data_IF_951249110320
#
_entry.id   IF_951249110320
#
_cell.length_a   1.000
_cell.length_b   1.000
_cell.length_c   1.000
_cell.angle_alpha   90.00
_cell.angle_beta   90.00
_cell.angle_gamma   90.00
#
_symmetry.space_group_name_H-M   'P 1'
#
loop_
_entity.id
_entity.type
_entity.pdbx_description
1 polymer ?
#
# COMPACT_ATOMS: atom_id res chain seq x y z
N UNK A 1 -4.52 48.22 -32.54
CA UNK A 1 -4.96 46.62 -32.96
C UNK A 1 -3.02 45.97 -32.79
N UNK A 2 -2.45 46.33 -33.76
CA UNK A 2 -0.53 45.36 -33.73
C UNK A 2 -0.19 45.26 -32.40
N UNK A 3 -0.47 46.48 -31.35
CA UNK A 3 0.36 46.25 -30.26
C UNK A 3 -0.55 45.31 -29.24
N UNK A 4 -1.47 45.29 -29.43
CA UNK A 4 -2.33 44.03 -28.64
C UNK A 4 -2.22 42.99 -29.19
N UNK A 5 -2.25 42.60 -30.04
CA UNK A 5 -1.80 41.34 -30.44
C UNK A 5 -0.60 40.77 -30.21
N UNK A 6 0.75 41.70 -30.33
CA UNK A 6 1.94 41.51 -29.74
C UNK A 6 1.81 40.97 -28.28
N UNK A 7 1.37 41.59 -27.41
CA UNK A 7 0.97 41.29 -26.42
C UNK A 7 0.41 39.84 -26.04
N UNK A 8 -0.40 40.09 -26.84
CA UNK A 8 -1.34 38.29 -26.50
C UNK A 8 -0.01 37.40 -27.11
N UNK A 9 0.44 37.37 -28.01
CA UNK A 9 1.53 36.85 -28.34
C UNK A 9 2.86 36.28 -27.40
N UNK A 10 3.20 37.33 -26.95
CA UNK A 10 4.21 37.39 -25.62
C UNK A 10 3.65 36.74 -24.72
N UNK A 11 2.34 36.70 -23.79
CA UNK A 11 1.65 35.54 -23.00
C UNK A 11 1.23 34.67 -23.11
N UNK A 12 1.74 33.90 -24.02
CA UNK A 12 1.63 32.56 -24.81
C UNK A 12 2.65 31.87 -24.86
N UNK A 13 3.80 32.87 -24.75
CA UNK A 13 5.28 31.95 -24.04
C UNK A 13 5.74 31.92 -23.50
N UNK A 14 4.84 32.64 -21.96
CA UNK A 14 5.15 32.20 -20.65
C UNK A 14 4.41 31.35 -19.81
N UNK A 15 3.21 30.57 -20.99
CA UNK A 15 2.61 29.76 -20.51
C UNK A 15 3.30 28.46 -20.27
N UNK A 16 4.28 28.35 -20.60
CA UNK A 16 5.03 26.82 -21.67
C UNK A 16 5.86 26.07 -20.44
N UNK A 17 6.10 27.19 -19.16
CA UNK A 17 7.55 26.37 -18.63
C UNK A 17 7.29 26.15 -17.39
N UNK A 18 5.96 25.30 -17.29
CA UNK A 18 5.52 24.87 -16.18
C UNK A 18 5.74 23.53 -16.31
N UNK A 19 7.24 22.59 -16.47
CA UNK A 19 7.03 21.07 -16.59
C UNK A 19 7.10 20.92 -14.82
N UNK A 20 5.80 20.59 -14.64
CA UNK A 20 5.42 19.41 -13.62
C UNK A 20 6.32 17.87 -13.66
N UNK A 21 7.56 18.31 -12.86
CA UNK A 21 8.03 17.14 -12.30
C UNK A 21 7.69 16.58 -11.28
N UNK A 22 6.07 16.13 -11.38
CA UNK A 22 5.69 15.30 -10.44
C UNK A 22 5.64 13.97 -10.87
N UNK A 23 5.68 13.03 -10.01
CA UNK A 23 5.80 11.35 -10.26
C UNK A 23 4.00 11.30 -9.45
N UNK A 24 4.04 10.40 -10.49
CA UNK A 24 2.04 9.91 -10.53
C UNK A 24 2.34 8.99 -9.25
N UNK A 25 3.53 8.70 -9.10
CA UNK A 25 3.55 7.30 -7.69
C UNK A 25 2.53 7.56 -6.97
N UNK A 26 1.51 6.07 -6.86
CA UNK A 26 0.90 5.96 -5.79
C UNK A 26 -0.54 6.39 -6.46
N UNK A 27 -0.46 6.56 -7.72
CA UNK A 27 -1.69 7.22 -8.16
C UNK A 27 -2.57 6.20 -8.51
N UNK A 28 -1.71 4.99 -9.55
CA UNK A 28 -1.90 3.70 -10.04
C UNK A 28 -1.45 3.00 -9.50
N UNK A 29 -1.52 1.51 -9.52
CA UNK A 29 -0.93 0.53 -9.15
C UNK A 29 0.16 0.15 -9.12
N UNK A 30 0.69 -0.22 -10.44
CA UNK A 30 2.10 -0.28 -11.21
C UNK A 30 2.38 -1.76 -11.30
N UNK A 31 0.78 -2.83 -11.18
CA UNK A 31 0.48 -4.23 -11.50
C UNK A 31 1.62 -4.29 -12.78
N UNK A 32 1.00 -4.26 -13.93
CA UNK A 32 1.58 -4.33 -15.35
C UNK A 32 2.63 -4.05 -15.35
N UNK A 33 3.47 -2.94 -14.88
CA UNK A 33 4.76 -2.75 -14.96
C UNK A 33 5.53 -3.24 -13.98
N UNK A 34 5.39 -3.64 -12.95
CA UNK A 34 6.05 -4.66 -11.85
C UNK A 34 6.06 -6.04 -12.40
N UNK A 35 4.99 -6.26 -13.13
CA UNK A 35 4.77 -7.56 -13.93
C UNK A 35 6.10 -7.87 -15.29
N UNK A 36 5.81 -6.67 -15.64
CA UNK A 36 6.55 -6.95 -16.85
C UNK A 36 8.41 -6.60 -16.24
N UNK A 37 8.85 -6.04 -15.24
CA UNK A 37 9.78 -6.10 -14.94
C UNK A 37 10.46 -6.83 -13.85
N UNK A 38 9.12 -7.81 -13.15
CA UNK A 38 9.99 -9.31 -12.49
C UNK A 38 8.31 -10.36 -12.94
N UNK A 39 8.70 -10.87 -13.43
CA UNK A 39 7.29 -11.50 -14.05
C UNK A 39 7.04 -12.76 -12.64
N UNK A 40 8.71 -13.34 -11.89
CA UNK A 40 7.78 -14.04 -10.69
C UNK A 40 7.90 -13.56 -9.82
N UNK A 41 7.59 -12.11 -9.83
CA UNK A 41 7.53 -11.53 -7.99
C UNK A 41 6.24 -11.41 -7.76
N UNK A 42 5.64 -11.45 -8.64
CA UNK A 42 3.57 -11.37 -7.98
C UNK A 42 2.88 -12.68 -8.11
N UNK A 43 2.24 -13.52 -7.01
CA UNK A 43 1.59 -15.13 -7.64
C UNK A 43 0.40 -14.29 -7.06
N UNK A 44 -0.93 -15.03 -8.38
CA UNK A 44 -1.73 -15.02 -7.76
C UNK A 44 -1.99 -15.89 -6.94
N UNK A 45 -2.60 -16.13 -5.40
CA UNK A 45 -2.75 -16.62 -3.79
C UNK A 45 -4.27 -17.65 -4.89
N UNK A 46 -3.55 -19.21 -4.64
CA UNK A 46 -4.29 -19.90 -4.80
C UNK A 46 -4.44 -21.03 -3.56
N UNK A 47 -3.92 -20.49 -2.83
CA UNK A 47 -3.82 -20.97 -1.11
C UNK A 47 -4.26 -20.27 -0.16
N UNK A 48 -4.57 -20.78 1.25
CA UNK A 48 -4.67 -20.29 2.49
C UNK A 48 -3.76 -19.27 2.75
N UNK A 49 -4.32 -18.11 2.70
CA UNK A 49 -2.98 -16.95 2.73
C UNK A 49 -2.58 -16.68 4.44
N UNK A 50 -3.35 -17.37 4.73
CA UNK A 50 -3.25 -17.11 6.76
C UNK A 50 -2.01 -17.32 7.46
N UNK A 51 -1.60 -18.94 6.30
CA UNK A 51 -0.97 -19.83 6.65
C UNK A 51 0.63 -19.47 6.17
N UNK A 52 0.33 -18.21 5.52
CA UNK A 52 2.12 -17.87 4.89
C UNK A 52 2.93 -17.32 5.63
N UNK A 53 4.21 -18.28 5.51
CA UNK A 53 5.15 -17.50 5.90
C UNK A 53 6.48 -16.73 5.02
N UNK A 54 6.96 -15.96 5.64
CA UNK A 54 7.57 -15.24 4.65
C UNK A 54 8.60 -15.85 3.38
N UNK A 55 8.02 -14.89 2.52
CA UNK A 55 8.40 -15.37 1.24
C UNK A 55 8.92 -14.11 0.43
N UNK A 56 10.24 -13.76 -0.20
CA UNK A 56 10.69 -12.49 -1.11
C UNK A 56 9.13 -12.12 -2.24
N UNK A 57 8.30 -13.51 -2.64
CA UNK A 57 7.24 -13.36 -3.79
C UNK A 57 6.19 -12.01 -2.62
N UNK A 58 5.53 -11.45 -4.12
CA UNK A 58 4.33 -10.88 -3.43
C UNK A 58 3.11 -11.63 -3.63
N UNK A 59 2.54 -11.83 -2.38
CA UNK A 59 0.82 -12.84 -2.77
C UNK A 59 -0.18 -11.46 -2.86
N UNK A 60 -0.78 -11.74 -4.19
CA UNK A 60 -2.13 -10.96 -4.79
C UNK A 60 -2.85 -11.39 -3.80
N UNK A 61 -3.88 -10.29 -3.03
CA UNK A 61 -4.81 -11.26 -2.96
C UNK A 61 -6.50 -9.75 -2.15
N UNK A 62 -7.23 -10.20 -1.99
CA UNK A 62 -8.38 -9.22 -2.29
C UNK A 62 -8.49 -9.20 -0.75
N UNK A 63 -9.51 -7.80 -0.32
CA UNK A 63 -9.93 -7.74 1.24
C UNK A 63 -10.53 -9.07 1.97
N UNK A 64 -11.59 -9.70 1.52
CA UNK A 64 -12.35 -10.69 1.93
C UNK A 64 -11.51 -12.33 2.58
N UNK A 65 -9.96 -12.26 1.44
CA UNK A 65 -9.33 -13.20 2.00
C UNK A 65 -8.31 -12.51 3.36
N UNK A 66 -8.24 -11.59 2.94
CA UNK A 66 -7.58 -10.99 4.52
C UNK A 66 -8.33 -10.94 5.81
N UNK A 67 -9.25 -10.06 5.50
CA UNK A 67 -10.67 -10.41 6.82
C UNK A 67 -10.53 -11.87 7.68
N UNK A 68 -10.53 -12.94 6.76
CA UNK A 68 -10.93 -14.02 7.12
C UNK A 68 -9.98 -14.57 8.25
N UNK A 69 -8.76 -14.05 7.74
CA UNK A 69 -7.41 -14.63 8.59
C UNK A 69 -7.22 -13.44 9.84
N UNK A 70 -7.64 -11.90 9.49
CA UNK A 70 -8.02 -11.35 10.50
C UNK A 70 -9.25 -11.55 11.74
N UNK A 71 -9.93 -12.80 11.66
CA UNK A 71 -11.00 -13.31 12.59
C UNK A 71 -10.34 -14.36 13.10
N UNK A 72 -8.68 -15.08 12.65
CA UNK A 72 -8.39 -16.06 13.57
C UNK A 72 -7.30 -15.29 14.40
N UNK A 73 -7.11 -14.45 14.23
CA UNK A 73 -5.29 -13.74 15.78
C UNK A 73 -6.82 -13.29 16.29
N UNK A 74 -6.41 -13.23 17.89
CA UNK A 74 -6.68 -12.56 19.32
C UNK A 74 -6.47 -11.21 18.38
N UNK A 75 -5.61 -10.73 18.29
CA UNK A 75 -4.98 -9.49 17.96
C UNK A 75 -3.91 -9.57 16.78
N UNK A 76 -4.33 -8.40 15.71
CA UNK A 76 -3.75 -8.47 13.97
C UNK A 76 -3.68 -6.94 13.98
N UNK A 77 -2.80 -6.45 13.19
CA UNK A 77 -2.45 -5.20 12.59
C UNK A 77 -2.21 -5.43 11.19
N UNK A 78 -2.77 -4.52 10.67
CA UNK A 78 -2.53 -4.42 9.00
C UNK A 78 -1.57 -3.36 8.63
N UNK A 79 -0.82 -3.06 8.08
CA UNK A 79 0.23 -1.84 7.34
C UNK A 79 -0.08 -1.73 6.22
N UNK A 80 -0.77 -0.54 5.96
CA UNK A 80 -1.08 -0.32 4.51
C UNK A 80 0.20 0.37 4.02
N UNK A 81 1.52 -0.16 3.49
CA UNK A 81 2.61 0.27 3.04
C UNK A 81 2.89 1.11 1.99
N UNK A 82 3.43 1.98 1.71
CA UNK A 82 3.75 2.60 0.59
C UNK A 82 5.32 2.91 0.09
N UNK A 83 5.27 1.64 -0.47
CA UNK A 83 6.95 1.28 -0.67
C UNK A 83 7.94 2.89 -1.16
N UNK A 84 7.59 3.60 -1.72
CA UNK A 84 8.04 4.81 -2.09
C UNK A 84 7.79 6.22 -1.24
N UNK A 85 7.09 5.51 -0.19
CA UNK A 85 7.21 6.64 1.23
C UNK A 85 8.53 7.63 1.80
N UNK A 86 8.51 8.77 1.35
CA UNK A 86 9.32 10.11 1.69
C UNK A 86 9.17 10.50 2.82
N UNK A 87 8.10 10.11 3.80
CA UNK A 87 7.39 11.18 4.80
C UNK A 87 8.55 10.77 5.77
N UNK A 88 9.07 11.59 6.40
CA UNK A 88 10.00 11.00 8.01
C UNK A 88 9.12 9.89 9.11
N UNK A 89 7.63 10.28 8.63
CA UNK A 89 7.09 8.94 9.57
C UNK A 89 6.80 7.59 9.12
N UNK A 90 7.75 7.63 7.50
CA UNK A 90 7.52 6.07 7.43
C UNK A 90 8.49 5.14 8.15
N UNK A 91 8.11 4.17 8.61
CA UNK A 91 8.68 3.41 9.69
C UNK A 91 8.84 1.66 8.94
N UNK A 92 10.50 1.57 8.97
CA UNK A 92 10.90 0.58 8.02
C UNK A 92 9.96 -1.08 8.35
N UNK A 93 9.62 -1.87 7.57
CA UNK A 93 9.23 -2.95 7.73
C UNK A 93 9.32 -3.68 8.72
N UNK A 94 10.74 -3.96 9.21
CA UNK A 94 11.37 -4.85 9.98
C UNK A 94 10.84 -4.33 11.58
N UNK A 95 11.31 -2.90 11.98
CA UNK A 95 10.87 -2.41 12.85
C UNK A 95 9.26 -2.37 13.35
N UNK A 96 8.53 -2.09 12.29
CA UNK A 96 6.87 -2.56 12.39
C UNK A 96 6.88 -4.02 13.11
N UNK A 97 7.44 -4.83 12.42
CA UNK A 97 7.53 -6.48 12.61
C UNK A 97 7.94 -6.47 13.78
N UNK A 98 8.96 -5.78 14.67
CA UNK A 98 9.64 -6.39 16.06
C UNK A 98 8.26 -5.26 17.01
N UNK A 99 7.85 -4.45 16.36
CA UNK A 99 6.94 -3.56 17.26
C UNK A 99 6.04 -4.69 17.47
N UNK A 100 5.04 -5.26 16.56
CA UNK A 100 4.10 -6.50 16.71
C UNK A 100 4.21 -7.56 17.45
N UNK A 101 5.28 -8.39 17.29
CA UNK A 101 6.23 -9.38 18.11
C UNK A 101 5.88 -8.51 18.94
N UNK A 102 6.79 -7.64 19.45
CA UNK A 102 6.62 -7.62 21.20
C UNK A 102 5.65 -7.49 22.14
N UNK A 103 4.52 -7.00 21.26
CA UNK A 103 3.31 -6.66 21.75
C UNK A 103 2.07 -8.62 21.38
N UNK A 104 2.89 -9.19 20.36
CA UNK A 104 1.66 -10.48 20.49
C UNK A 104 0.60 -10.04 20.09
N UNK A 105 1.48 -9.10 18.84
CA UNK A 105 0.18 -9.15 17.39
C UNK A 105 0.50 -9.66 16.26
N UNK A 106 -0.12 -10.22 15.11
CA UNK A 106 0.29 -10.78 14.33
C UNK A 106 0.27 -9.54 12.71
N UNK A 107 1.19 -9.47 12.20
CA UNK A 107 1.46 -8.36 11.27
C UNK A 107 1.04 -8.84 9.82
N UNK A 108 0.13 -8.02 9.16
CA UNK A 108 0.13 -8.30 7.73
C UNK A 108 0.56 -6.80 7.29
N UNK A 109 1.22 -7.17 6.18
CA UNK A 109 1.82 -6.06 5.52
C UNK A 109 0.67 -5.94 4.09
N UNK A 110 0.64 -4.85 3.80
CA UNK A 110 -0.84 -4.84 2.60
C UNK A 110 0.20 -3.67 1.66
N UNK A 111 0.60 -3.65 0.51
CA UNK A 111 1.46 -2.67 -0.56
C UNK A 111 0.38 -1.95 -1.15
N UNK A 112 0.30 -0.31 -0.93
CA UNK A 112 -0.63 0.18 -1.30
C UNK A 112 -0.40 0.00 -3.21
N UNK A 113 0.94 0.36 -3.49
CA UNK A 113 0.62 0.02 -4.78
C UNK A 113 2.23 -1.04 -4.97
N UNK A 114 2.30 -1.06 -6.11
CA UNK A 114 3.40 -2.09 -6.21
C UNK A 114 4.61 -1.43 -6.95
N UNK A 115 6.06 -1.83 -6.23
CA UNK A 115 7.10 -1.18 -6.49
C UNK A 115 8.42 -2.12 -6.64
N UNK A 116 8.84 -2.95 -8.23
CA UNK A 116 9.58 -3.98 -7.94
C UNK A 116 10.78 -3.80 -7.55
N UNK A 117 11.62 -2.99 -7.48
CA UNK A 117 12.59 -2.37 -6.74
C UNK A 117 12.79 -3.16 -5.39
N UNK A 118 11.95 -2.15 -4.47
CA UNK A 118 11.83 -2.20 -3.06
C UNK A 118 11.05 -3.73 -2.64
N UNK A 119 9.95 -4.30 -3.55
CA UNK A 119 9.07 -5.47 -2.70
C UNK A 119 10.26 -6.76 -2.97
N UNK A 120 11.17 -6.35 -4.25
CA UNK A 120 12.03 -7.79 -3.90
C UNK A 120 13.23 -7.32 -2.46
N UNK A 121 13.70 -6.76 -2.38
CA UNK A 121 14.34 -6.55 -1.22
C UNK A 121 14.58 -7.67 -0.11
N UNK A 122 15.03 -7.88 0.59
CA UNK A 122 15.19 -9.01 2.06
C UNK A 122 14.83 -8.14 3.05
N UNK A 123 13.56 -8.61 3.82
CA UNK A 123 12.76 -8.07 5.05
C UNK A 123 12.85 -9.24 6.15
N UNK A 124 13.15 -8.55 7.27
CA UNK A 124 12.92 -9.13 8.75
C UNK A 124 11.13 -9.32 9.14
N UNK A 125 10.44 -9.26 8.35
CA UNK A 125 9.14 -10.00 8.11
C UNK A 125 8.74 -11.55 8.16
N UNK A 126 7.65 -11.46 9.22
CA UNK A 126 7.33 -12.73 9.71
C UNK A 126 6.16 -13.69 8.44
N UNK A 127 5.45 -12.72 7.80
CA UNK A 127 4.48 -13.08 6.53
C UNK A 127 4.79 -12.01 5.56
N UNK A 128 4.74 -12.88 3.96
CA UNK A 128 5.02 -11.79 2.86
C UNK A 128 4.28 -10.62 2.57
N UNK A 129 5.01 -10.11 2.08
CA UNK A 129 4.29 -8.73 1.54
C UNK A 129 2.68 -8.77 0.85
N UNK A 130 1.77 -8.34 0.87
CA UNK A 130 0.53 -8.31 0.50
C UNK A 130 -0.09 -7.71 -0.84
N UNK A 131 0.17 -7.97 -1.88
CA UNK A 131 -0.36 -6.85 -3.01
C UNK A 131 -1.76 -7.37 -3.23
N UNK A 132 -2.59 -5.86 -3.34
CA UNK A 132 -4.19 -5.93 -3.98
C UNK A 132 -4.72 -6.14 -5.08
N UNK A 133 -5.07 -6.96 -5.20
CA UNK A 133 -5.67 -7.19 -6.43
C UNK A 133 -6.41 -6.59 -7.36
N UNK A 134 -5.90 -5.71 -8.01
CA UNK A 134 -6.64 -5.02 -9.00
C UNK A 134 -7.63 -5.33 -9.97
N UNK A 135 -7.53 -6.56 -10.52
CA UNK A 135 -8.49 -7.20 -11.07
C UNK A 135 -9.56 -7.28 -10.56
N UNK A 136 -9.49 -8.37 -9.46
CA UNK A 136 -10.72 -8.45 -8.31
C UNK A 136 -11.47 -7.01 -8.14
N UNK A 137 -10.84 -5.45 -8.01
CA UNK A 137 -11.80 -4.55 -7.80
C UNK A 137 -11.91 -3.62 -9.04
N UNK A 138 -11.67 -4.31 -10.48
CA UNK A 138 -11.59 -3.94 -11.46
C UNK A 138 -11.69 -2.63 -11.86
N UNK A 139 -9.90 -1.59 -10.96
CA UNK A 139 -9.15 -0.76 -11.55
C UNK A 139 -8.07 -0.65 -10.88
N UNK A 140 -7.43 0.22 -11.59
CA UNK A 140 -5.77 0.39 -11.54
C UNK A 140 -5.96 1.61 -10.14
N UNK A 141 -6.85 2.45 -10.45
CA UNK A 141 -6.61 3.39 -9.58
C UNK A 141 -6.66 3.13 -8.26
N UNK A 142 -5.35 3.67 -7.26
CA UNK A 142 -4.85 3.41 -5.70
C UNK A 142 -5.96 3.83 -5.01
N UNK A 143 -6.84 5.32 -4.96
CA UNK A 143 -7.89 5.39 -3.62
C UNK A 143 -9.15 4.34 -4.40
N UNK A 144 -9.12 4.10 -5.51
CA UNK A 144 -10.19 3.38 -5.34
C UNK A 144 -10.05 1.54 -5.33
N UNK A 145 -9.59 0.63 -5.20
CA UNK A 145 -8.87 -0.50 -4.98
C UNK A 145 -8.55 -0.15 -3.75
N UNK A 146 -8.16 0.91 -3.12
CA UNK A 146 -7.58 0.92 -1.77
C UNK A 146 -9.30 1.27 -1.02
N UNK A 147 -10.27 1.86 -1.43
CA UNK A 147 -11.40 2.40 -0.68
C UNK A 147 -12.49 1.18 -0.96
N UNK A 148 -11.77 0.04 -1.79
CA UNK A 148 -12.79 -1.30 -1.70
C UNK A 148 -12.08 -2.63 -0.80
N UNK A 149 -11.01 -2.57 -0.75
CA UNK A 149 -10.09 -3.07 0.41
C UNK A 149 -10.38 -2.78 1.63
N UNK A 150 -10.82 -1.49 1.90
CA UNK A 150 -10.69 -1.41 3.39
C UNK A 150 -11.71 -1.82 3.72
N UNK A 151 -12.83 -1.36 3.17
CA UNK A 151 -14.25 -1.87 2.88
C UNK A 151 -14.36 -3.57 3.27
N UNK A 152 -13.74 -4.01 2.22
CA UNK A 152 -13.60 -5.65 2.33
C UNK A 152 -13.69 -5.85 4.10
N UNK A 153 -12.26 -5.24 4.46
CA UNK A 153 -11.59 -5.68 5.85
C UNK A 153 -12.13 -5.48 6.90
N UNK A 154 -12.70 -3.57 6.78
CA UNK A 154 -13.15 -3.34 8.09
C UNK A 154 -14.87 -2.41 7.67
N UNK A 155 -15.49 -2.40 6.98
CA UNK A 155 -15.93 -1.76 6.49
C UNK A 155 -16.52 -0.39 6.81
N UNK A 156 -15.29 0.20 6.50
CA UNK A 156 -14.91 2.06 6.60
C UNK A 156 -14.18 1.91 4.91
N UNK A 157 -14.33 3.51 4.53
CA UNK A 157 -13.58 3.89 4.09
C UNK A 157 -11.77 3.95 4.06
N UNK A 158 -11.25 4.39 3.05
CA UNK A 158 -9.84 4.28 3.09
C UNK A 158 -9.58 5.68 3.66
N UNK A 159 -8.93 5.76 4.86
CA UNK A 159 -8.67 7.01 5.40
C UNK A 159 -6.79 7.25 4.93
N UNK A 160 -6.25 8.29 5.22
CA UNK A 160 -4.36 8.09 5.30
C UNK A 160 -3.93 7.31 6.35
N UNK A 161 -4.47 6.71 7.11
CA UNK A 161 -3.91 6.40 8.48
C UNK A 161 -3.61 4.55 7.90
N UNK A 162 -2.44 4.36 7.91
CA UNK A 162 -1.55 3.37 7.43
C UNK A 162 -1.83 1.92 8.37
N UNK A 163 -2.00 2.35 9.82
CA UNK A 163 -2.31 1.22 10.62
C UNK A 163 -3.46 0.75 11.20
N UNK A 164 -4.21 0.04 10.47
CA UNK A 164 -5.38 -0.90 11.48
C UNK A 164 -4.83 -1.91 12.42
N UNK A 165 -5.53 -1.47 13.14
CA UNK A 165 -5.80 -2.37 14.64
C UNK A 165 -7.06 -3.25 14.63
N UNK A 166 -6.79 -4.66 14.90
CA UNK A 166 -7.81 -5.45 14.82
C UNK A 166 -7.60 -6.42 15.95
N UNK A 167 -9.00 -6.71 16.86
CA UNK A 167 -9.34 -7.59 17.36
C UNK A 167 -10.35 -8.66 17.23
N UNK A 168 -9.32 -10.14 17.13
CA UNK A 168 -11.03 -11.22 16.80
C UNK A 168 -11.98 -10.41 15.81
N UNK A 169 -10.76 -9.88 14.58
CA UNK A 169 -11.36 -9.47 13.07
C UNK A 169 -12.08 -8.17 13.18
N UNK A 170 -12.35 -7.42 14.26
CA UNK A 170 -12.99 -6.12 14.78
C UNK A 170 -12.44 -5.04 14.55
N UNK A 171 -12.28 -4.06 13.56
CA UNK A 171 -11.25 -2.57 13.52
C UNK A 171 -11.57 -1.98 14.84
N UNK A 172 -10.50 -1.88 15.79
CA UNK A 172 -10.57 -1.16 17.05
C UNK A 172 -9.80 0.23 17.12
N UNK A 173 -8.92 0.19 15.85
CA UNK A 173 -8.20 1.79 16.20
C UNK A 173 -7.23 2.03 14.90
N UNK A 174 -6.97 2.76 13.98
CA UNK A 174 -6.36 3.64 12.81
C UNK A 174 -5.24 4.47 12.99
N UNK A 175 -4.26 4.52 12.98
CA UNK A 175 -3.30 5.38 13.29
C UNK A 175 -2.59 5.65 12.06
N UNK A 176 -2.04 7.14 12.19
CA UNK A 176 -0.56 7.20 10.90
C UNK A 176 0.77 6.90 11.47
N UNK A 177 0.78 6.96 12.71
CA UNK A 177 1.61 6.56 13.53
C UNK A 177 1.91 5.54 14.65
N UNK A 178 3.21 5.32 14.92
CA UNK A 178 3.03 3.72 15.94
C UNK A 178 3.79 4.45 17.12
N UNK A 179 3.61 4.34 18.29
CA UNK A 179 4.12 4.23 19.51
C UNK A 179 5.46 3.69 19.69
N UNK A 180 6.48 3.69 19.20
CA UNK A 180 7.62 3.18 19.27
C UNK A 180 8.58 3.39 20.58
N UNK A 181 8.32 4.22 22.02
CA UNK A 181 8.35 4.68 22.44
C UNK A 181 9.13 3.58 23.51
N UNK A 182 8.38 2.19 23.34
CA UNK A 182 8.35 1.10 24.31
C UNK A 182 9.46 0.18 23.24
N UNK A 183 10.36 0.20 21.98
CA UNK A 183 10.78 -0.65 21.61
C UNK A 183 12.25 -0.56 21.80
#
# INVERSE_FOLDING_TARGET
>A
MKKILLISVLLLFILNSCHISGSFKGLYSYYDKTKKESPDLLLKSSTNICSLTYSSNVYIINGQNLKNCLKQEDKSMVFIWSPKCSSRVCIPLDVVQEYCTKNHITLSIVAEYYDSELMKKVYNIKKPIFGIDTEFYQTDLTDRYLNAFMNDIAQTNYSNKRYLYFEKGVLKNMTDELDLSNL
#
